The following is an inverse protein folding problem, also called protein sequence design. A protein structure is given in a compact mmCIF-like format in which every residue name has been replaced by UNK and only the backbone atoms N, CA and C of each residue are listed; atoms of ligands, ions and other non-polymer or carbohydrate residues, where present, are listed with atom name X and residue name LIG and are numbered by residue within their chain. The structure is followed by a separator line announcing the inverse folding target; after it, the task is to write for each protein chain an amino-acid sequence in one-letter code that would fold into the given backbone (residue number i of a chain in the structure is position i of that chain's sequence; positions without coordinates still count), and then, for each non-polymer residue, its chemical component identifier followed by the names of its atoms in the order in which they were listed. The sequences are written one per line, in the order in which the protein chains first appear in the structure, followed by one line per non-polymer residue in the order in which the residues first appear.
data_IF_241101369256
#
_entry.id   IF_241101369256
#
_cell.length_a   1.000
_cell.length_b   1.000
_cell.length_c   1.000
_cell.angle_alpha   90.00
_cell.angle_beta   90.00
_cell.angle_gamma   90.00
#
_symmetry.space_group_name_H-M   'P 1'
#
loop_
_entity.id
_entity.type
_entity.pdbx_description
1 polymer ?
#
# COMPACT_ATOMS: atom_id res chain seq x y z
N UNK A 1 8.55 -56.38 19.29
CA UNK A 1 7.85 -55.04 18.65
C UNK A 1 8.05 -53.51 18.94
N UNK A 2 8.95 -53.30 20.01
CA UNK A 2 8.55 -52.09 20.59
C UNK A 2 9.89 -51.41 20.26
N UNK A 3 11.13 -52.07 19.34
CA UNK A 3 12.27 -51.61 18.69
C UNK A 3 11.76 -50.97 17.22
N UNK A 4 10.58 -51.31 16.67
CA UNK A 4 10.38 -50.31 15.48
C UNK A 4 9.66 -49.24 15.14
N UNK A 5 8.77 -49.17 16.67
CA UNK A 5 7.96 -48.02 16.56
C UNK A 5 8.81 -46.95 17.27
N UNK A 6 10.17 -46.69 17.33
CA UNK A 6 10.70 -45.45 17.97
C UNK A 6 11.50 -44.85 16.95
N UNK A 7 12.08 -45.78 15.62
CA UNK A 7 12.61 -45.24 14.67
C UNK A 7 11.66 -44.44 13.54
N UNK A 8 10.57 -44.94 13.45
CA UNK A 8 9.60 -44.30 12.71
C UNK A 8 9.53 -42.37 13.71
N UNK A 9 9.49 -42.61 14.67
CA UNK A 9 8.74 -41.48 15.73
C UNK A 9 10.11 -40.25 14.86
N UNK A 10 11.80 -40.56 15.30
CA UNK A 10 12.81 -39.68 14.68
C UNK A 10 12.91 -39.59 13.39
N UNK A 11 12.47 -40.14 12.59
CA UNK A 11 12.41 -39.99 11.33
C UNK A 11 11.15 -38.78 10.73
N UNK A 12 10.24 -39.22 11.35
CA UNK A 12 9.07 -37.52 11.46
C UNK A 12 9.21 -36.25 12.00
N UNK A 13 10.40 -36.22 13.23
CA UNK A 13 10.77 -35.10 13.19
C UNK A 13 12.05 -34.24 12.59
N UNK A 14 12.51 -35.52 11.81
CA UNK A 14 13.94 -34.33 11.13
C UNK A 14 13.41 -33.91 9.92
N UNK A 15 11.89 -34.79 9.18
CA UNK A 15 11.44 -33.71 8.01
C UNK A 15 10.77 -32.96 8.50
N UNK A 16 10.40 -32.33 9.40
CA UNK A 16 9.64 -31.38 9.75
C UNK A 16 10.36 -29.97 9.51
N UNK A 17 11.76 -30.19 10.39
CA UNK A 17 12.55 -29.29 10.14
C UNK A 17 13.46 -28.83 9.47
N UNK A 18 13.47 -29.68 8.62
CA UNK A 18 14.15 -30.11 7.35
C UNK A 18 13.27 -29.11 6.39
N UNK A 19 11.87 -29.52 6.32
CA UNK A 19 11.03 -28.59 5.03
C UNK A 19 10.83 -27.46 5.76
N UNK A 20 10.58 -27.03 7.19
CA UNK A 20 10.26 -25.46 7.36
C UNK A 20 11.89 -24.79 7.10
N UNK A 21 13.05 -25.45 7.49
CA UNK A 21 14.39 -24.64 6.79
C UNK A 21 14.12 -24.10 4.96
N UNK A 22 13.51 -25.20 4.32
CA UNK A 22 13.32 -24.68 3.17
C UNK A 22 12.28 -24.07 2.35
N UNK A 23 10.96 -23.44 3.37
CA UNK A 23 10.44 -22.36 2.82
C UNK A 23 11.05 -21.18 3.18
N UNK A 24 11.83 -20.72 4.68
CA UNK A 24 12.05 -19.94 4.83
C UNK A 24 13.51 -19.16 3.99
N UNK A 25 14.06 -20.23 2.69
CA UNK A 25 15.12 -19.42 1.90
C UNK A 25 14.21 -18.40 1.01
N UNK A 26 15.33 -17.44 0.43
CA UNK A 26 14.97 -16.31 -0.01
C UNK A 26 14.00 -16.23 -1.19
N UNK A 27 15.08 -17.43 -2.04
CA UNK A 27 14.51 -18.00 -3.77
C UNK A 27 13.04 -18.60 -3.25
N UNK A 28 12.73 -19.25 -2.07
CA UNK A 28 11.06 -20.06 -2.05
C UNK A 28 10.17 -18.69 -1.48
N UNK A 29 10.79 -17.98 -0.47
CA UNK A 29 9.67 -16.95 -0.45
C UNK A 29 9.39 -15.59 -1.80
N UNK A 30 10.37 -15.73 -2.28
CA UNK A 30 10.22 -14.56 -3.65
C UNK A 30 9.07 -15.89 -4.54
N UNK A 31 9.30 -16.66 -4.60
CA UNK A 31 8.71 -17.31 -5.40
C UNK A 31 7.00 -17.45 -4.94
N UNK A 32 6.89 -17.61 -3.84
CA UNK A 32 5.65 -17.01 -3.17
C UNK A 32 4.38 -16.13 -3.34
N UNK A 33 5.53 -14.87 -2.97
CA UNK A 33 5.11 -13.54 -3.34
C UNK A 33 4.65 -13.44 -4.87
N UNK A 34 5.54 -13.48 -6.23
CA UNK A 34 4.98 -13.81 -7.48
C UNK A 34 3.90 -14.51 -7.61
N UNK A 35 3.94 -15.86 -6.88
CA UNK A 35 2.86 -16.52 -7.03
C UNK A 35 1.41 -15.94 -6.60
N UNK A 36 1.39 -14.80 -5.63
CA UNK A 36 0.05 -14.30 -5.15
C UNK A 36 0.15 -12.79 -6.28
N UNK A 37 1.15 -12.50 -5.77
CA UNK A 37 0.99 -11.02 -6.87
C UNK A 37 0.37 -11.72 -8.60
N UNK A 38 0.94 -12.60 -9.21
CA UNK A 38 0.25 -12.98 -10.36
C UNK A 38 -1.18 -13.43 -10.35
N UNK A 39 -1.29 -14.29 -9.35
CA UNK A 39 -3.01 -14.48 -9.08
C UNK A 39 -3.69 -12.84 -9.22
N UNK A 40 -3.13 -12.51 -8.53
CA UNK A 40 -3.84 -11.52 -7.93
C UNK A 40 -4.32 -10.22 -9.32
N UNK A 41 -3.11 -10.17 -10.27
CA UNK A 41 -3.21 -9.68 -11.75
C UNK A 41 -4.16 -10.36 -12.46
N UNK A 42 -3.84 -11.96 -12.86
CA UNK A 42 -5.30 -12.79 -13.04
C UNK A 42 -6.67 -12.45 -12.49
N UNK A 43 -6.86 -12.06 -11.36
CA UNK A 43 -8.31 -11.95 -10.78
C UNK A 43 -9.02 -10.60 -11.39
N UNK A 44 -7.99 -9.56 -11.76
CA UNK A 44 -8.47 -8.50 -12.13
C UNK A 44 -8.51 -8.48 -13.88
N UNK A 45 -7.31 -9.03 -14.65
CA UNK A 45 -7.89 -9.95 -15.98
C UNK A 45 -9.03 -10.45 -16.01
N UNK A 46 -9.37 -11.00 -15.39
CA UNK A 46 -11.07 -12.19 -15.12
C UNK A 46 -11.93 -11.07 -14.75
N UNK A 47 -11.88 -9.74 -14.31
CA UNK A 47 -12.93 -9.16 -13.79
C UNK A 47 -13.42 -9.54 -12.48
N UNK A 48 -12.68 -10.24 -11.97
CA UNK A 48 -13.39 -10.80 -10.83
C UNK A 48 -13.04 -9.61 -9.43
N UNK A 49 -12.44 -8.27 -9.79
CA UNK A 49 -11.77 -7.65 -8.39
C UNK A 49 -13.11 -6.55 -9.18
N UNK A 50 -13.79 -6.25 -8.27
CA UNK A 50 -14.98 -5.53 -8.42
C UNK A 50 -15.15 -4.44 -7.52
N UNK A 51 -14.19 -3.61 -6.37
CA UNK A 51 -13.94 -2.82 -6.08
C UNK A 51 -13.37 -1.93 -7.29
N UNK A 52 -13.34 -0.49 -7.13
CA UNK A 52 -13.02 0.24 -7.74
C UNK A 52 -11.08 0.32 -7.63
N UNK A 53 -10.66 0.38 -8.50
CA UNK A 53 -9.00 0.12 -9.05
C UNK A 53 -8.50 1.48 -8.20
N UNK A 54 -9.24 2.51 -7.83
CA UNK A 54 -8.78 3.71 -6.95
C UNK A 54 -8.90 3.32 -5.49
N UNK A 55 -9.88 2.38 -4.75
CA UNK A 55 -9.58 2.17 -3.43
C UNK A 55 -8.90 1.89 -2.86
N UNK A 56 -8.56 2.22 -1.77
CA UNK A 56 -7.77 1.95 -0.72
C UNK A 56 -7.36 0.40 -0.71
N UNK A 57 -7.78 -0.70 -0.85
CA UNK A 57 -7.61 -1.63 -0.70
C UNK A 57 -6.48 -2.28 -1.61
N UNK A 58 -7.21 -2.01 -3.27
CA UNK A 58 -6.02 -1.89 -4.50
C UNK A 58 -5.15 -0.97 -3.96
N UNK A 59 -4.64 0.73 -3.44
CA UNK A 59 -3.66 1.00 -3.16
C UNK A 59 -2.75 -0.06 -2.22
N UNK A 60 -3.40 -0.22 -1.46
CA UNK A 60 -2.19 -0.85 -0.83
C UNK A 60 -1.68 -2.36 -1.37
N UNK A 61 -2.45 -2.90 -2.31
CA UNK A 61 -2.23 -3.89 -2.56
C UNK A 61 -1.05 -3.21 -3.79
N UNK A 62 -0.79 -2.21 -4.44
CA UNK A 62 -0.07 -1.52 -5.42
C UNK A 62 1.21 -1.32 -4.80
N UNK A 63 1.20 -0.69 -3.44
CA UNK A 63 2.24 -0.18 -2.64
C UNK A 63 3.03 -1.78 -2.36
N UNK A 64 2.30 -2.43 -2.23
CA UNK A 64 2.78 -4.31 -1.80
C UNK A 64 3.85 -4.59 -3.10
N UNK A 65 3.11 -4.34 -4.16
CA UNK A 65 3.83 -4.55 -5.32
C UNK A 65 5.24 -3.98 -6.10
N UNK A 66 4.95 -2.76 -5.77
CA UNK A 66 6.03 -1.70 -6.13
C UNK A 66 7.21 -2.04 -4.94
N UNK A 67 7.11 -2.32 -4.30
CA UNK A 67 8.30 -2.80 -3.10
C UNK A 67 8.44 -4.34 -3.55
N UNK A 68 7.62 -5.27 -4.08
CA UNK A 68 8.21 -6.45 -5.02
C UNK A 68 8.92 -5.97 -6.20
N UNK A 69 8.79 -4.99 -6.87
CA UNK A 69 9.58 -4.42 -7.53
C UNK A 69 11.32 -4.22 -7.53
N UNK A 70 11.07 -4.31 -6.51
CA UNK A 70 12.98 -4.03 -5.88
C UNK A 70 13.35 -4.78 -5.31
N UNK A 71 13.40 -6.00 -5.67
CA UNK A 71 13.75 -7.22 -5.21
C UNK A 71 13.20 -8.30 -6.36
N UNK A 72 12.57 -8.22 -7.32
CA UNK A 72 12.18 -8.59 -8.41
C UNK A 72 12.75 -8.19 -9.81
N UNK A 73 13.16 -8.45 -11.01
CA UNK A 73 13.76 -8.25 -12.23
C UNK A 73 12.02 -8.30 -13.24
N UNK A 74 11.17 -8.87 -12.86
CA UNK A 74 10.13 -9.31 -13.13
C UNK A 74 9.45 -8.11 -13.87
N UNK A 75 9.29 -7.39 -14.76
CA UNK A 75 8.69 -6.21 -15.38
C UNK A 75 7.11 -6.47 -15.41
N UNK A 76 6.60 -8.00 -15.74
CA UNK A 76 5.44 -8.08 -15.72
C UNK A 76 4.00 -6.99 -14.52
N UNK A 77 4.72 -6.89 -13.48
CA UNK A 77 3.88 -6.24 -12.10
C UNK A 77 4.23 -4.95 -12.31
N UNK A 78 4.78 -4.17 -13.35
CA UNK A 78 5.51 -3.11 -13.27
C UNK A 78 4.69 -2.72 -14.27
N UNK A 79 4.38 -2.73 -15.08
CA UNK A 79 3.41 -2.78 -16.58
C UNK A 79 1.94 -2.75 -15.95
N UNK A 80 1.70 -3.89 -15.40
CA UNK A 80 0.16 -4.38 -15.15
C UNK A 80 0.01 -2.83 -13.92
N UNK A 81 0.81 -2.42 -13.27
CA UNK A 81 0.66 -1.26 -12.05
C UNK A 81 0.82 0.22 -13.25
N UNK A 82 1.12 0.10 -14.32
CA UNK A 82 1.20 1.19 -15.21
C UNK A 82 -0.32 1.26 -15.80
N UNK A 83 -0.42 0.06 -16.27
CA UNK A 83 -2.18 0.13 -16.69
C UNK A 83 -3.02 0.13 -16.08
N UNK A 84 -2.84 0.36 -14.63
CA UNK A 84 -3.77 1.01 -13.47
C UNK A 84 -3.56 2.33 -13.74
N UNK A 85 -2.76 2.72 -13.73
CA UNK A 85 -2.59 4.11 -13.84
C UNK A 85 -3.20 5.19 -14.99
N UNK A 86 -2.83 4.42 -16.09
CA UNK A 86 -3.42 4.81 -17.35
C UNK A 86 -5.15 4.56 -17.14
N UNK A 87 -5.66 3.46 -16.89
CA UNK A 87 -7.05 3.06 -16.70
C UNK A 87 -7.96 3.83 -15.81
N UNK A 88 -7.23 4.45 -14.67
CA UNK A 88 -7.90 5.47 -13.80
C UNK A 88 -7.67 7.17 -14.37
N UNK A 89 -6.98 7.27 -15.27
CA UNK A 89 -6.97 8.54 -15.89
C UNK A 89 -5.94 8.82 -15.02
N UNK A 90 -4.87 8.26 -14.36
CA UNK A 90 -4.12 9.20 -12.87
C UNK A 90 -4.80 9.98 -11.96
N UNK A 91 -6.01 10.03 -12.03
CA UNK A 91 -7.03 10.04 -10.91
C UNK A 91 -7.03 9.22 -9.77
N UNK A 92 -7.86 9.70 -8.71
CA UNK A 92 -7.78 9.51 -7.22
C UNK A 92 -9.70 9.10 -6.91
N UNK A 93 -9.96 8.69 -5.70
CA UNK A 93 -11.23 8.41 -5.52
C UNK A 93 -12.15 9.41 -5.56
N UNK A 94 -13.43 9.51 -4.90
CA UNK A 94 -14.42 10.28 -4.98
C UNK A 94 -14.15 11.97 -4.39
N UNK A 95 -13.35 11.35 -2.75
CA UNK A 95 -13.65 12.47 -1.62
C UNK A 95 -11.87 13.06 -1.21
N UNK A 96 -12.06 14.01 -1.65
CA UNK A 96 -11.03 14.70 -1.84
C UNK A 96 -9.99 14.32 -0.33
N UNK A 97 -10.75 14.88 0.81
CA UNK A 97 -9.64 14.49 1.88
C UNK A 97 -10.19 13.18 2.79
N UNK A 98 -10.56 12.38 1.87
CA UNK A 98 -10.77 11.00 2.76
C UNK A 98 -9.56 9.96 2.18
N UNK A 99 -8.85 9.53 3.44
CA UNK A 99 -7.32 9.02 2.77
C UNK A 99 -7.39 7.74 1.65
N UNK A 100 -8.27 6.83 2.43
CA UNK A 100 -8.80 5.66 1.55
C UNK A 100 -8.56 6.35 -0.55
N UNK A 101 -9.48 7.57 -0.21
CA UNK A 101 -9.44 7.76 -1.46
C UNK A 101 -8.53 8.12 -2.90
N UNK A 102 -7.41 9.15 -1.76
CA UNK A 102 -5.94 8.90 -2.15
C UNK A 102 -4.81 8.33 -1.40
N UNK A 103 -4.99 6.80 -1.35
CA UNK A 103 -3.92 5.85 -1.31
C UNK A 103 -3.17 5.49 -2.33
N UNK A 104 -4.06 5.38 -3.47
CA UNK A 104 -3.72 5.55 -4.96
C UNK A 104 -2.62 6.17 -5.25
N UNK A 105 -2.60 7.58 -4.97
CA UNK A 105 -1.72 8.32 -5.25
C UNK A 105 -0.05 7.98 -5.10
N UNK A 106 0.33 6.88 -3.89
CA UNK A 106 1.43 6.34 -3.59
C UNK A 106 2.14 5.63 -5.17
N UNK A 107 0.91 5.07 -5.65
CA UNK A 107 1.93 4.25 -7.12
C UNK A 107 2.04 5.33 -7.94
N UNK A 108 1.03 6.54 -8.21
CA UNK A 108 1.32 7.07 -9.57
C UNK A 108 2.20 8.23 -9.36
N UNK A 109 2.72 8.41 -7.81
CA UNK A 109 3.76 9.61 -7.63
C UNK A 109 5.10 8.65 -7.77
N UNK A 110 5.08 7.49 -7.61
CA UNK A 110 6.32 6.13 -7.98
C UNK A 110 6.45 6.06 -9.34
N UNK A 111 5.50 6.10 -10.18
CA UNK A 111 5.20 6.49 -11.89
C UNK A 111 5.98 7.29 -12.18
N UNK A 112 5.23 8.55 -11.54
CA UNK A 112 5.92 10.01 -12.27
C UNK A 112 7.57 9.87 -11.67
N UNK A 113 7.90 9.55 -10.84
CA UNK A 113 8.91 9.67 -10.45
C UNK A 113 10.12 8.64 -11.56
N UNK A 114 9.85 7.61 -12.03
CA UNK A 114 10.56 6.83 -12.83
C UNK A 114 10.38 7.38 -14.17
N UNK A 115 9.35 7.77 -14.78
CA UNK A 115 8.69 8.08 -16.09
C UNK A 115 8.85 9.51 -16.77
N UNK A 116 8.88 10.43 -15.14
CA UNK A 116 8.87 11.62 -15.18
C UNK A 116 7.44 12.75 -16.29
N UNK A 117 6.71 12.06 -16.12
CA UNK A 117 5.16 12.28 -16.95
C UNK A 117 4.76 12.88 -16.65
N UNK A 118 4.38 14.46 -16.32
CA UNK A 118 3.11 15.19 -15.71
C UNK A 118 2.38 14.27 -15.71
N UNK A 119 1.26 13.74 -16.64
CA UNK A 119 -0.22 13.50 -16.39
C UNK A 119 -0.51 12.48 -14.86
N UNK A 120 0.86 12.23 -14.84
CA UNK A 120 0.71 10.77 -13.84
C UNK A 120 0.57 11.41 -12.10
N UNK A 121 1.06 12.62 -12.07
CA UNK A 121 0.81 13.47 -10.74
C UNK A 121 -0.06 15.05 -10.94
N UNK A 122 -0.46 15.56 -12.08
CA UNK A 122 -0.83 17.02 -11.89
C UNK A 122 -2.34 16.83 -11.03
N UNK A 123 -3.19 15.90 -11.62
CA UNK A 123 -4.60 15.67 -10.60
C UNK A 123 -4.10 15.72 -9.30
N UNK A 124 -3.09 14.49 -9.14
CA UNK A 124 -2.84 14.51 -7.13
C UNK A 124 -2.34 15.68 -7.01
N UNK A 125 -1.53 16.79 -7.44
CA UNK A 125 -1.08 17.97 -6.96
C UNK A 125 -1.97 18.90 -6.64
N UNK A 126 -2.66 18.87 -7.39
CA UNK A 126 -4.27 19.90 -7.57
C UNK A 126 -4.95 19.65 -6.28
N UNK A 127 -5.04 18.07 -5.84
CA UNK A 127 -5.73 17.76 -4.72
C UNK A 127 -5.28 17.73 -3.60
N UNK A 128 -4.03 17.02 -3.15
CA UNK A 128 -2.77 17.75 -2.36
C UNK A 128 -2.71 19.01 -2.06
N UNK A 129 -2.49 20.04 -2.39
CA UNK A 129 -2.46 21.29 -2.64
C UNK A 129 -3.92 21.63 -1.52
N UNK A 130 -5.14 21.55 -1.77
CA UNK A 130 -6.03 21.23 -0.80
C UNK A 130 -6.03 20.63 0.52
N UNK A 131 -5.34 19.41 0.19
CA UNK A 131 -5.36 19.42 1.54
C UNK A 131 -4.37 19.36 2.48
N UNK A 132 -3.40 20.15 1.77
CA UNK A 132 -2.02 21.35 2.55
C UNK A 132 -2.88 22.30 3.41
N UNK A 133 -3.94 23.28 2.13
CA UNK A 133 -5.07 24.26 3.07
C UNK A 133 -5.52 23.84 3.57
N UNK A 134 -5.73 22.79 3.97
CA UNK A 134 -6.97 22.36 5.20
C UNK A 134 -6.69 21.85 6.50
N UNK A 135 -7.05 22.83 7.60
CA UNK A 135 -6.98 23.21 8.85
C UNK A 135 -6.68 21.87 9.54
N UNK A 136 -7.89 20.59 9.51
CA UNK A 136 -7.91 19.59 10.25
C UNK A 136 -7.77 20.10 11.69
N UNK A 137 -8.93 20.75 12.03
CA UNK A 137 -8.74 20.95 13.30
C UNK A 137 -10.11 20.40 13.94
N UNK A 138 -10.73 19.36 13.81
CA UNK A 138 -11.91 19.07 14.69
C UNK A 138 -11.35 17.88 15.37
N UNK A 139 -12.12 17.38 16.32
CA UNK A 139 -11.81 16.48 17.42
C UNK A 139 -12.23 15.08 16.77
N UNK A 140 -11.12 14.55 16.46
CA UNK A 140 -10.67 12.68 16.41
C UNK A 140 -11.90 12.46 16.94
N UNK A 141 -12.70 12.67 18.04
CA UNK A 141 -13.95 11.70 18.11
C UNK A 141 -14.63 11.26 17.52
N UNK A 142 -15.33 9.89 17.44
CA UNK A 142 -16.35 9.19 16.38
C UNK A 142 -17.35 10.08 16.29
N UNK A 143 -17.59 10.44 15.24
CA UNK A 143 -19.12 11.44 14.78
C UNK A 143 -19.14 11.30 13.52
N UNK A 144 -20.05 11.30 12.93
CA UNK A 144 -20.68 11.05 11.57
C UNK A 144 -19.72 11.54 10.51
N UNK A 145 -19.38 10.70 9.30
CA UNK A 145 -18.39 11.17 8.69
C UNK A 145 -17.24 11.59 8.78
N UNK A 146 -16.78 11.71 9.88
CA UNK A 146 -15.77 12.33 10.71
C UNK A 146 -14.08 11.97 9.69
N UNK A 147 -14.23 10.66 9.26
CA UNK A 147 -13.08 10.31 8.56
C UNK A 147 -13.25 10.82 7.13
N UNK A 148 -14.43 11.69 6.61
CA UNK A 148 -14.13 12.70 4.86
C UNK A 148 -13.66 13.72 5.56
N UNK A 149 -13.03 14.31 6.50
CA UNK A 149 -12.88 15.73 7.20
C UNK A 149 -11.05 15.75 7.82
N UNK A 150 -11.23 14.68 8.52
CA UNK A 150 -10.23 14.17 9.90
C UNK A 150 -9.22 12.87 9.22
N UNK A 151 -8.12 12.40 9.64
CA UNK A 151 -7.52 11.15 9.68
C UNK A 151 -7.91 10.88 11.26
N UNK A 152 -8.96 10.18 11.27
CA UNK A 152 -9.38 9.56 12.79
C UNK A 152 -9.57 8.15 12.84
N UNK A 153 -8.93 7.64 12.08
CA UNK A 153 -8.72 6.17 12.15
C UNK A 153 -7.49 5.63 11.79
N UNK A 154 -6.58 4.93 12.91
CA UNK A 154 -5.52 4.11 12.57
C UNK A 154 -4.87 3.71 11.26
N UNK A 155 -5.85 3.17 10.68
CA UNK A 155 -5.71 2.20 9.03
C UNK A 155 -4.75 3.87 8.21
N UNK A 156 -5.73 5.56 8.44
CA UNK A 156 -5.29 6.48 7.81
C UNK A 156 -3.53 6.83 7.50
N UNK A 157 -3.22 6.29 8.98
CA UNK A 157 -1.38 6.49 8.73
C UNK A 157 -0.90 6.18 7.61
N UNK A 158 -1.12 4.57 6.83
CA UNK A 158 -0.92 4.21 5.70
C UNK A 158 -1.19 4.64 4.71
N UNK A 159 -2.18 5.46 4.63
CA UNK A 159 -3.35 5.61 3.12
C UNK A 159 -2.38 7.13 3.20
N UNK A 160 -2.46 8.11 3.63
CA UNK A 160 -2.81 9.67 4.22
C UNK A 160 -1.02 9.74 4.14
N UNK A 161 -0.08 9.47 4.88
CA UNK A 161 1.15 10.21 5.06
C UNK A 161 1.61 9.61 3.73
N UNK A 162 2.44 8.37 3.40
CA UNK A 162 3.10 8.17 2.68
C UNK A 162 2.72 8.95 1.02
N UNK A 163 1.42 8.74 0.83
CA UNK A 163 0.91 9.81 -0.24
C UNK A 163 1.40 10.67 -0.84
N UNK A 164 1.53 11.72 0.71
CA UNK A 164 2.05 13.31 0.90
C UNK A 164 3.43 13.04 0.87
N UNK A 165 3.76 12.03 1.28
CA UNK A 165 5.08 12.28 1.30
C UNK A 165 6.47 11.86 0.05
N UNK A 166 5.37 10.77 -0.92
CA UNK A 166 6.18 10.97 -2.07
C UNK A 166 5.95 11.66 -2.68
N UNK A 167 5.11 12.57 -2.52
CA UNK A 167 4.53 13.84 -3.20
C UNK A 167 5.76 15.23 -3.20
N UNK A 168 6.17 15.11 -1.65
CA UNK A 168 7.24 15.94 -1.54
C UNK A 168 8.59 15.32 -2.36
N UNK A 169 8.66 14.38 -2.62
CA UNK A 169 10.18 13.66 -2.51
C UNK A 169 9.97 14.14 -4.31
N UNK A 170 8.63 13.61 -5.28
CA UNK A 170 8.98 14.29 -6.48
C UNK A 170 8.68 15.01 -6.76
N UNK A 171 8.61 16.21 -5.91
CA UNK A 171 8.32 17.31 -6.73
C UNK A 171 9.44 18.65 -5.82
N UNK A 172 10.00 18.07 -4.79
CA UNK A 172 10.78 18.92 -4.01
C UNK A 172 10.34 19.92 -3.15
N UNK A 173 9.19 19.79 -3.00
CA UNK A 173 8.26 20.21 -2.20
C UNK A 173 8.27 20.13 -0.92
N UNK A 174 8.39 20.38 -0.03
CA UNK A 174 8.55 20.05 2.01
C UNK A 174 7.08 20.54 2.22
N UNK A 175 6.23 21.11 1.84
CA UNK A 175 4.73 21.19 2.40
C UNK A 175 3.45 20.35 2.39
N UNK A 176 3.97 19.06 1.45
CA UNK A 176 3.35 18.05 1.16
C UNK A 176 3.56 16.77 2.96
N UNK A 177 5.01 16.75 2.99
CA UNK A 177 5.66 16.36 4.59
C UNK A 177 5.55 16.63 5.78
N UNK A 178 5.32 17.84 5.60
CA UNK A 178 5.38 18.92 6.49
C UNK A 178 3.79 18.65 7.02
N UNK A 179 2.58 18.72 5.96
CA UNK A 179 1.43 18.56 6.64
C UNK A 179 1.31 16.74 7.01
N UNK A 180 1.72 16.30 5.97
CA UNK A 180 1.86 14.60 6.39
C UNK A 180 2.28 14.43 8.10
N UNK A 181 3.23 15.07 8.40
CA UNK A 181 3.59 15.40 9.71
C UNK A 181 3.00 15.46 10.71
N UNK A 182 2.45 16.81 10.60
CA UNK A 182 1.07 17.03 11.36
C UNK A 182 -0.09 16.52 11.37
N UNK A 183 -0.58 15.71 10.32
CA UNK A 183 -1.27 14.49 10.70
C UNK A 183 -1.11 13.31 11.25
N UNK A 184 0.06 12.75 11.42
CA UNK A 184 0.30 11.72 11.74
C UNK A 184 0.43 12.02 13.21
N UNK A 185 1.33 12.72 13.94
CA UNK A 185 1.12 13.68 15.16
C UNK A 185 -0.29 13.40 15.50
N UNK A 186 -1.35 14.42 14.89
CA UNK A 186 -2.52 14.29 15.54
C UNK A 186 -3.40 13.13 15.87
N UNK A 187 -3.18 12.29 15.25
CA UNK A 187 -3.57 11.17 14.56
C UNK A 187 -3.49 9.95 15.55
N UNK A 188 -2.05 9.83 15.71
CA UNK A 188 -1.03 8.92 16.86
C UNK A 188 -1.62 9.28 18.42
N UNK A 189 -1.39 11.08 18.78
CA UNK A 189 -1.42 11.42 19.84
C UNK A 189 -2.79 11.12 20.17
N UNK A 190 -4.20 11.18 19.79
CA UNK A 190 -5.45 10.45 19.86
C UNK A 190 -5.37 8.59 19.84
N UNK A 191 -4.96 8.05 18.67
CA UNK A 191 -5.61 6.66 18.87
C UNK A 191 -4.61 5.65 19.64
N UNK A 192 -3.13 6.33 19.71
CA UNK A 192 -2.39 5.55 20.33
C UNK A 192 -2.31 4.94 21.98
N UNK A 193 -2.61 4.19 22.37
CA UNK A 193 -2.34 3.73 23.55
C UNK A 193 -1.14 3.72 24.18
N UNK A 194 -0.48 4.13 25.31
CA UNK A 194 0.75 4.40 25.65
C UNK A 194 0.55 3.34 26.65
N UNK A 195 0.11 2.56 27.32
CA UNK A 195 -0.11 1.39 28.66
C UNK A 195 0.04 0.11 27.83
#
# INVERSE_FOLDING_TARGET
MTRFLITCIIAIYSNVAVAQSSVLKKDSILKQMKKVASWQIEEFAKGNVKIPKTNWENGALYAGMMALKNVDDDKSYYDFLYGIGESNHWDMGRNRLFADDYCVAQLYTQMYMKYKDPKMIVKWVALADTIVDHQFNESLKVAPNINLREWAWCDALFMGPPSLAYLSTATKDLKYLKKADTLWWKTSEYLYDKT
#
